data_IF_296865302098
#
_entry.id   IF_296865302098
#
_cell.length_a   1.000
_cell.length_b   1.000
_cell.length_c   1.000
_cell.angle_alpha   90.00
_cell.angle_beta   90.00
_cell.angle_gamma   90.00
#
_symmetry.space_group_name_H-M   'P 1'
#
loop_
_entity.id
_entity.type
_entity.pdbx_description
1 polymer ?
#
# COMPACT_ATOMS: atom_id res chain seq x y z
N UNK A 1 1.62 2.73 23.02
CA UNK A 1 2.13 2.99 21.98
C UNK A 1 2.01 1.72 21.17
N UNK A 2 2.55 0.15 21.22
CA UNK A 2 2.17 -0.58 20.30
C UNK A 2 0.69 -0.72 19.86
N UNK A 3 -0.28 -0.84 20.85
CA UNK A 3 -1.76 -0.78 19.64
C UNK A 3 -2.16 0.12 18.91
N UNK A 4 -1.69 1.57 18.88
CA UNK A 4 -1.90 2.68 18.19
C UNK A 4 -1.21 2.05 16.60
N UNK A 5 0.20 1.75 17.00
CA UNK A 5 1.04 1.33 16.04
C UNK A 5 0.50 0.47 15.26
N UNK A 6 0.01 -1.04 15.71
CA UNK A 6 -0.46 -1.86 15.01
C UNK A 6 -2.05 -1.27 14.36
N UNK A 7 -2.98 -0.54 14.96
CA UNK A 7 -3.93 0.10 14.44
C UNK A 7 -3.83 1.02 13.70
N UNK A 8 -2.83 2.04 13.51
CA UNK A 8 -2.44 2.41 12.02
C UNK A 8 -2.01 1.72 11.15
N UNK A 9 -1.29 0.25 10.93
CA UNK A 9 -0.79 -0.52 10.35
C UNK A 9 -2.36 -1.26 9.35
N UNK A 10 -3.40 -1.64 10.23
CA UNK A 10 -4.21 -2.09 9.63
C UNK A 10 -5.31 -1.20 9.25
N UNK A 11 -5.52 -0.35 9.31
CA UNK A 11 -6.08 1.24 8.83
C UNK A 11 -5.16 1.11 7.01
N UNK A 12 -3.54 1.37 7.13
CA UNK A 12 -3.17 1.38 6.10
C UNK A 12 -3.39 0.16 5.06
N UNK A 13 -3.32 -1.33 5.54
CA UNK A 13 -3.96 -2.09 5.16
C UNK A 13 -5.11 -2.32 4.19
N UNK A 14 -6.50 -2.34 4.98
CA UNK A 14 -7.94 -2.22 5.01
C UNK A 14 -7.47 -1.05 3.77
N UNK A 15 -7.08 0.29 4.34
CA UNK A 15 -7.28 1.23 2.96
C UNK A 15 -6.67 0.99 1.48
N UNK A 16 -5.55 0.39 1.52
CA UNK A 16 -5.25 -0.26 -0.14
C UNK A 16 -6.24 -1.53 -0.56
N UNK A 17 -6.73 -2.80 0.39
CA UNK A 17 -7.59 -3.35 0.14
C UNK A 17 -8.97 -3.05 -0.59
N UNK A 18 -9.83 -1.59 0.32
CA UNK A 18 -10.84 -0.74 -0.06
C UNK A 18 -10.65 -0.20 -1.56
N UNK A 19 -9.04 0.45 -2.05
CA UNK A 19 -9.48 1.06 -2.90
C UNK A 19 -9.00 -0.08 -3.98
N UNK A 20 -8.41 -0.70 -3.67
CA UNK A 20 -7.76 -1.91 -4.84
C UNK A 20 -9.13 -2.63 -5.47
N UNK A 21 -9.40 -3.43 -4.65
CA UNK A 21 -10.53 -4.48 -4.63
C UNK A 21 -12.06 -4.49 -4.20
N UNK A 22 -12.33 -3.62 -2.95
CA UNK A 22 -13.50 -3.27 -2.75
C UNK A 22 -14.75 -2.11 -3.27
N UNK A 23 -14.12 -1.03 -3.43
CA UNK A 23 -14.55 -0.20 -3.89
C UNK A 23 -13.42 0.61 -4.80
N UNK A 24 -13.03 0.08 -5.93
CA UNK A 24 -12.22 0.63 -6.99
C UNK A 24 -12.06 2.18 -6.88
N UNK A 25 -13.11 2.25 -7.90
CA UNK A 25 -13.58 4.07 -8.15
C UNK A 25 -12.99 5.08 -6.82
N UNK A 26 -12.79 4.53 -6.27
CA UNK A 26 -12.24 5.95 -4.74
C UNK A 26 -10.82 5.88 -4.91
N UNK A 27 -9.86 5.06 -5.99
CA UNK A 27 -8.40 5.53 -5.83
C UNK A 27 -8.74 6.85 -6.64
N UNK A 28 -10.18 7.55 -7.11
CA UNK A 28 -9.78 8.70 -7.74
C UNK A 28 -9.32 10.11 -7.04
N UNK A 29 -9.54 9.85 -5.74
CA UNK A 29 -9.39 10.54 -4.52
C UNK A 29 -7.98 10.53 -4.35
N UNK A 30 -6.82 10.11 -4.92
CA UNK A 30 -5.39 10.06 -4.72
C UNK A 30 -4.81 10.93 -6.10
N UNK A 31 -5.95 10.88 -7.00
CA UNK A 31 -5.00 11.73 -7.61
C UNK A 31 -5.17 13.30 -7.24
N UNK A 32 -6.01 13.85 -6.50
CA UNK A 32 -5.80 14.97 -6.15
C UNK A 32 -4.68 15.23 -4.69
N UNK A 33 -3.33 16.00 -5.36
CA UNK A 33 -2.79 16.17 -4.91
C UNK A 33 -2.49 16.18 -3.33
N UNK A 34 -3.55 17.13 -2.64
CA UNK A 34 -3.69 18.00 -1.63
C UNK A 34 -4.33 16.23 -0.69
N UNK A 35 -5.10 15.16 -0.81
CA UNK A 35 -5.16 13.61 -0.47
C UNK A 35 -4.14 13.24 -0.58
N UNK A 36 -3.58 13.09 -2.16
CA UNK A 36 -2.36 12.14 -1.90
C UNK A 36 -1.04 12.38 -1.12
N UNK A 37 -0.95 13.98 -0.50
CA UNK A 37 -0.12 14.52 0.01
C UNK A 37 0.42 13.71 1.57
N UNK A 38 -1.24 14.20 2.03
CA UNK A 38 -2.23 13.72 3.41
C UNK A 38 -1.52 12.18 3.90
N UNK A 39 -2.10 11.52 2.82
CA UNK A 39 -1.97 9.90 2.52
C UNK A 39 -0.40 9.83 3.01
N UNK A 40 0.74 10.08 1.90
CA UNK A 40 2.10 9.55 1.69
C UNK A 40 2.33 10.31 3.47
N UNK A 41 2.17 11.35 4.11
CA UNK A 41 3.08 11.92 5.64
C UNK A 41 2.05 11.02 6.55
N UNK A 42 1.02 10.59 6.28
CA UNK A 42 0.72 9.61 7.06
C UNK A 42 1.09 8.15 7.08
N UNK A 43 1.49 7.63 6.10
CA UNK A 43 2.15 6.64 5.50
C UNK A 43 3.71 6.70 6.19
N UNK A 44 4.31 8.04 6.37
CA UNK A 44 5.94 7.99 6.78
C UNK A 44 6.07 7.72 8.16
N UNK A 45 4.81 8.47 8.80
CA UNK A 45 4.34 8.61 10.01
C UNK A 45 3.90 7.20 10.77
N UNK A 46 3.25 6.20 10.13
CA UNK A 46 3.14 5.02 10.13
C UNK A 46 4.34 4.84 10.71
N UNK A 47 4.86 3.87 9.54
CA UNK A 47 6.65 3.70 9.37
C UNK A 47 7.69 4.06 10.84
N UNK A 48 7.67 5.89 10.89
CA UNK A 48 8.36 6.14 11.84
C UNK A 48 7.99 5.54 13.32
N UNK A 49 6.34 5.83 13.58
CA UNK A 49 5.76 5.28 14.83
C UNK A 49 6.29 3.58 15.00
N UNK A 50 5.91 3.07 13.99
CA UNK A 50 5.96 1.36 14.27
C UNK A 50 7.78 0.96 14.65
N UNK A 51 8.86 1.83 13.90
CA UNK A 51 10.39 1.82 14.52
C UNK A 51 10.14 2.38 15.64
N UNK A 52 9.51 3.58 15.94
CA UNK A 52 9.96 3.72 17.57
C UNK A 52 9.27 2.76 18.43
N UNK A 53 8.08 2.07 18.60
CA UNK A 53 7.64 1.09 19.48
C UNK A 53 8.49 -0.11 18.90
N UNK A 54 8.99 -0.50 17.75
CA UNK A 54 9.96 -2.05 17.73
C UNK A 54 10.66 -2.27 19.36
N UNK A 55 10.63 -3.43 19.37
CA UNK A 55 11.11 -3.36 21.00
C UNK A 55 11.53 -5.51 20.32
N UNK A 56 12.68 -5.39 20.90
CA UNK A 56 13.22 -7.21 20.78
C UNK A 56 12.85 -8.14 21.84
N UNK A 57 12.09 -7.73 22.58
CA UNK A 57 11.28 -8.45 23.71
C UNK A 57 9.58 -8.80 22.92
N UNK A 58 9.41 -8.33 21.99
CA UNK A 58 7.78 -8.28 21.36
C UNK A 58 7.94 -9.53 20.90
N UNK A 59 6.39 -10.05 20.86
CA UNK A 59 6.29 -11.22 20.22
C UNK A 59 6.67 -11.52 18.51
N UNK A 60 6.84 -12.65 18.31
CA UNK A 60 7.20 -13.03 17.05
C UNK A 60 5.91 -11.96 15.93
N UNK A 61 4.85 -12.09 16.06
CA UNK A 61 3.99 -12.15 15.17
C UNK A 61 3.76 -10.46 15.14
N UNK A 62 3.82 -9.63 16.07
CA UNK A 62 3.88 -8.09 16.18
C UNK A 62 5.02 -7.64 15.43
N UNK A 63 6.22 -8.28 15.62
CA UNK A 63 7.73 -8.34 14.70
C UNK A 63 7.86 -8.22 13.32
N UNK A 64 6.84 -9.05 13.22
CA UNK A 64 5.65 -9.27 11.54
C UNK A 64 5.09 -8.12 10.82
N UNK A 65 4.17 -7.86 12.09
CA UNK A 65 3.03 -6.77 11.57
C UNK A 65 3.87 -5.78 11.81
N UNK A 66 5.12 -5.14 12.20
CA UNK A 66 5.73 -3.92 12.42
C UNK A 66 6.03 -3.61 10.83
N UNK A 67 6.42 -4.62 10.09
CA UNK A 67 6.45 -4.27 9.16
C UNK A 67 5.53 -4.13 7.64
N UNK A 68 3.95 -4.23 8.11
CA UNK A 68 3.18 -3.94 7.23
C UNK A 68 2.42 -2.40 7.48
N UNK A 69 3.43 -1.65 8.34
CA UNK A 69 3.90 -0.17 8.03
C UNK A 69 3.88 0.21 6.76
N UNK A 70 4.77 -0.22 6.33
CA UNK A 70 5.22 -0.11 4.81
C UNK A 70 4.35 -0.41 3.55
N UNK A 71 3.50 -0.92 4.18
CA UNK A 71 2.38 -1.10 2.91
C UNK A 71 1.56 -0.32 2.38
N UNK A 72 1.30 0.86 3.10
CA UNK A 72 0.38 1.41 2.82
C UNK A 72 1.40 2.87 1.59
N UNK A 73 2.94 2.59 2.51
CA UNK A 73 3.97 3.68 1.57
C UNK A 73 4.23 3.01 0.23
N UNK A 74 4.29 2.07 0.42
CA UNK A 74 4.73 1.47 -1.06
C UNK A 74 3.23 0.91 -1.81
N UNK A 75 2.27 1.27 -1.40
CA UNK A 75 1.19 1.57 -2.64
C UNK A 75 1.33 2.37 -2.79
N UNK A 76 1.53 4.13 -1.92
CA UNK A 76 1.23 5.57 -2.74
C UNK A 76 2.30 5.53 -3.89
N UNK A 77 3.95 5.14 -3.47
CA UNK A 77 4.59 5.31 -4.37
C UNK A 77 4.74 4.74 -5.55
N UNK A 78 3.84 3.26 -6.09
CA UNK A 78 3.94 2.22 -7.18
C UNK A 78 2.82 3.06 -7.68
N UNK A 79 1.17 3.74 -7.14
CA UNK A 79 0.50 4.27 -7.28
C UNK A 79 0.90 5.59 -8.69
N UNK A 80 1.22 6.38 -7.70
CA UNK A 80 1.82 7.45 -8.14
C UNK A 80 2.56 7.45 -9.55
N UNK A 81 3.61 5.79 -9.19
CA UNK A 81 4.23 5.74 -10.69
C UNK A 81 3.46 5.46 -12.13
N UNK A 82 2.64 4.20 -11.46
CA UNK A 82 1.40 4.10 -12.32
C UNK A 82 0.46 4.64 -13.07
N UNK A 83 0.54 5.74 -12.08
CA UNK A 83 -0.83 7.00 -12.71
C UNK A 83 -0.37 7.83 -13.77
N UNK A 84 1.48 8.26 -13.57
CA UNK A 84 2.26 8.68 -14.02
C UNK A 84 2.52 8.19 -15.52
N UNK A 85 2.59 6.64 -15.87
CA UNK A 85 2.70 5.92 -16.22
C UNK A 85 1.88 6.51 -17.69
N UNK A 86 0.49 6.05 -17.02
CA UNK A 86 -0.99 6.04 -17.78
C UNK A 86 -1.27 7.42 -18.60
N UNK A 87 -0.98 8.58 -17.40
CA UNK A 87 -0.97 9.88 -17.97
C UNK A 87 0.08 10.47 -19.04
N UNK A 88 1.39 9.94 -19.18
CA UNK A 88 2.07 9.68 -20.37
C UNK A 88 1.86 9.35 -21.49
N UNK A 89 1.30 8.00 -21.19
CA UNK A 89 0.89 7.47 -22.46
C UNK A 89 -0.21 7.41 -23.08
N UNK A 90 -1.79 7.97 -22.24
CA UNK A 90 -3.30 8.09 -22.91
C UNK A 90 -3.63 8.91 -22.56
N UNK A 91 -2.72 10.25 -22.34
CA UNK A 91 -3.36 11.40 -22.16
C UNK A 91 -4.30 11.37 -20.80
N UNK A 92 -4.55 10.33 -19.71
CA UNK A 92 -5.77 10.29 -19.05
C UNK A 92 -4.36 9.74 -17.83
N UNK A 93 -5.82 9.80 -16.69
CA UNK A 93 -5.08 9.38 -15.57
C UNK A 93 -5.41 7.94 -15.58
N UNK A 94 -4.48 7.03 -14.59
CA UNK A 94 -5.10 5.86 -14.06
C UNK A 94 -6.77 5.12 -13.62
N UNK A 95 -7.44 4.35 -14.37
CA UNK A 95 -8.46 3.90 -14.14
C UNK A 95 -8.37 2.52 -13.28
N UNK A 96 -9.31 2.31 -12.63
CA UNK A 96 -9.68 1.30 -11.81
C UNK A 96 -10.47 0.10 -12.50
N UNK A 97 -10.41 -0.86 -12.92
CA UNK A 97 -11.62 -1.65 -13.22
C UNK A 97 -12.46 -2.34 -11.72
N UNK A 98 -13.84 -2.44 -11.93
CA UNK A 98 -14.64 -2.64 -10.90
C UNK A 98 -14.66 -4.34 -11.54
N UNK A 99 -14.37 -5.49 -10.61
CA UNK A 99 -14.60 -6.55 -10.93
C UNK A 99 -15.69 -8.17 -10.35
N UNK A 100 -15.80 -7.28 -9.27
CA UNK A 100 -16.83 -8.00 -8.72
C UNK A 100 -18.25 -7.40 -7.59
N UNK A 101 -18.66 -6.13 -8.41
CA UNK A 101 -19.75 -5.42 -7.88
C UNK A 101 -20.62 -4.82 -9.28
N UNK A 102 -21.06 -5.56 -9.70
CA UNK A 102 -21.99 -4.85 -10.55
C UNK A 102 -23.20 -3.75 -10.24
N UNK A 103 -23.25 -3.55 -8.77
CA UNK A 103 -24.46 -1.93 -8.61
C UNK A 103 -23.44 -0.82 -8.85
N UNK A 104 -22.53 -0.82 -9.30
CA UNK A 104 -21.83 0.25 -9.58
C UNK A 104 -20.67 0.22 -11.25
N UNK A 105 -22.27 1.19 -11.34
CA UNK A 105 -21.68 1.98 -12.61
C UNK A 105 -20.32 2.86 -12.64
N UNK A 106 -19.59 2.87 -13.19
CA UNK A 106 -18.50 3.64 -13.70
C UNK A 106 -18.02 3.25 -14.86
N UNK A 107 -18.62 5.21 -15.81
CA UNK A 107 -17.55 4.65 -17.07
C UNK A 107 -16.15 4.85 -17.05
N UNK A 108 -15.49 5.20 -15.86
CA UNK A 108 -13.59 5.07 -15.92
C UNK A 108 -13.13 3.66 -16.09
N UNK A 109 -14.42 3.01 -15.20
CA UNK A 109 -14.07 1.79 -15.05
C UNK A 109 -14.44 0.67 -16.37
N UNK A 110 -15.30 1.21 -17.25
CA UNK A 110 -15.59 0.27 -18.54
C UNK A 110 -14.42 1.16 -19.31
N UNK A 111 -13.67 1.96 -19.25
CA UNK A 111 -12.82 2.44 -20.37
C UNK A 111 -11.28 1.72 -19.62
N UNK A 112 -11.19 1.32 -18.43
CA UNK A 112 -10.09 0.64 -17.85
C UNK A 112 -9.65 -0.53 -19.14
N UNK A 113 -8.34 -0.13 -19.32
CA UNK A 113 -7.46 -0.94 -20.07
C UNK A 113 -7.02 -2.45 -19.40
N UNK A 114 -6.63 -3.27 -20.34
CA UNK A 114 -5.67 -4.63 -19.43
C UNK A 114 -4.54 -4.19 -18.73
N UNK A 115 -3.89 -3.40 -19.19
CA UNK A 115 -2.78 -2.76 -18.33
C UNK A 115 -2.83 -1.95 -16.93
N UNK A 116 -4.23 -1.49 -16.96
CA UNK A 116 -4.24 -0.72 -15.81
C UNK A 116 -5.34 -2.32 -14.87
N UNK A 117 -5.40 -2.97 -15.66
CA UNK A 117 -5.95 -4.09 -14.68
C UNK A 117 -5.08 -4.79 -13.90
N UNK A 118 -3.70 -4.52 -14.36
CA UNK A 118 -2.92 -5.33 -14.16
C UNK A 118 -1.49 -4.53 -13.18
N UNK A 119 -2.03 -3.30 -13.66
CA UNK A 119 -1.45 -2.43 -12.36
C UNK A 119 -2.06 -2.43 -11.07
N UNK A 120 -3.55 -2.50 -11.02
CA UNK A 120 -4.35 -2.47 -9.90
C UNK A 120 -4.33 -3.76 -9.36
N UNK A 121 -4.14 -5.26 -9.63
CA UNK A 121 -3.57 -6.35 -9.19
C UNK A 121 -2.48 -6.02 -8.61
N UNK A 122 -1.33 -6.06 -9.58
CA UNK A 122 0.13 -5.43 -8.64
C UNK A 122 0.17 -4.48 -7.89
N UNK A 123 -1.04 -3.29 -7.70
CA UNK A 123 -0.91 -2.45 -6.79
C UNK A 123 -1.63 -3.70 -5.32
N UNK A 124 -2.31 -3.85 -5.78
CA UNK A 124 -2.59 -4.99 -4.64
C UNK A 124 -1.46 -6.19 -3.74
N UNK A 125 -0.71 -6.84 -4.46
CA UNK A 125 0.58 -7.50 -4.07
C UNK A 125 1.32 -7.68 -3.74
N UNK A 126 2.11 -6.41 -5.14
CA UNK A 126 3.61 -6.49 -4.97
C UNK A 126 4.09 -5.43 -3.70
N UNK A 127 2.99 -4.64 -3.06
CA UNK A 127 3.51 -3.82 -1.93
C UNK A 127 3.95 -4.77 -0.92
N UNK A 128 2.48 -5.78 -0.75
CA UNK A 128 3.05 -7.01 0.60
C UNK A 128 3.81 -7.63 0.30
N UNK A 129 4.37 -8.35 -0.98
CA UNK A 129 5.82 -9.17 -1.20
C UNK A 129 6.75 -8.19 -0.51
N UNK A 130 6.75 -6.69 -1.53
CA UNK A 130 8.01 -6.15 -1.02
C UNK A 130 8.32 -5.61 1.01
N UNK A 131 6.73 -5.96 1.50
CA UNK A 131 6.90 -5.70 2.62
C UNK A 131 7.42 -6.91 3.29
N UNK A 132 7.23 -8.05 2.60
CA UNK A 132 8.14 -9.70 3.39
C UNK A 132 9.10 -9.63 3.09
N UNK A 133 9.98 -8.96 1.55
CA UNK A 133 11.08 -9.43 1.08
C UNK A 133 12.18 -8.35 2.22
N UNK A 134 11.79 -6.91 2.57
CA UNK A 134 12.38 -6.26 3.21
C UNK A 134 11.94 -7.03 5.03
N UNK A 135 11.21 -7.45 5.46
CA UNK A 135 11.26 -7.91 6.99
C UNK A 135 12.59 -9.16 7.06
N UNK A 136 12.60 -10.06 6.04
CA UNK A 136 13.27 -11.40 5.53
C UNK A 136 15.27 -10.66 5.79
N UNK A 137 15.11 -9.59 4.93
CA UNK A 137 16.03 -9.28 4.41
C UNK A 137 16.83 -8.27 6.19
N UNK A 138 15.70 -7.58 6.83
CA UNK A 138 16.36 -7.24 8.11
C UNK A 138 16.28 -8.40 8.91
N UNK A 139 15.57 -9.39 8.82
CA UNK A 139 15.76 -10.49 10.43
C UNK A 139 16.94 -11.03 9.85
N UNK A 140 17.21 -11.36 8.66
CA UNK A 140 18.71 -11.96 8.27
C UNK A 140 19.80 -11.37 8.78
N UNK A 141 19.37 -10.01 8.69
CA UNK A 141 20.66 -8.97 8.71
C UNK A 141 20.76 -9.39 10.18
N UNK A 142 20.03 -9.22 11.54
CA UNK A 142 19.52 -8.89 12.63
C UNK A 142 20.38 -10.40 13.34
N UNK A 143 19.71 -11.42 12.60
CA UNK A 143 20.23 -12.82 13.15
C UNK A 143 21.60 -13.00 13.14
N UNK A 144 22.03 -12.44 11.80
CA UNK A 144 23.73 -12.58 11.65
C UNK A 144 24.92 -11.74 12.10
N UNK A 145 24.15 -10.52 12.45
CA UNK A 145 24.83 -9.64 13.44
C UNK A 145 24.88 -10.23 15.07
N UNK A 146 24.01 -10.91 15.45
CA UNK A 146 23.32 -11.26 16.74
C UNK A 146 24.57 -12.75 17.29
N UNK A 147 24.36 -13.14 15.91
CA UNK A 147 25.33 -14.71 16.77
C UNK A 147 27.08 -14.55 15.62
N UNK A 148 27.23 -13.58 15.85
CA UNK A 148 28.38 -13.45 15.82
C UNK A 148 29.41 -12.70 16.68
#
# INVERSE_FOLDING_TARGET
MENISLAISLFGFALVWFITLIYPPAHVILRKKKNYNRLFYFSILSVLLSILVYNNEMPQNRKETSFLALYLLFFLLMYRYFDNYILKRNNRNLYFKIKYNSVWNNEESDEATSIEEWFQFSLTILPIILCYALKYLVLDLLINITFK
#
